data_IF_309258419281
#
_entry.id   IF_309258419281
#
_cell.length_a   1.000
_cell.length_b   1.000
_cell.length_c   1.000
_cell.angle_alpha   90.00
_cell.angle_beta   90.00
_cell.angle_gamma   90.00
#
_symmetry.space_group_name_H-M   'P 1'
#
loop_
_entity.id
_entity.type
_entity.pdbx_description
1 polymer ?
#
# COMPACT_ATOMS: atom_id res chain seq x y z
N UNK A 1 -3.16 20.29 19.27
CA UNK A 1 -2.57 19.57 18.10
C UNK A 1 -3.66 18.92 17.48
N UNK A 2 -3.04 18.37 15.96
CA UNK A 2 -4.11 17.84 14.91
C UNK A 2 -3.51 16.30 14.95
N UNK A 3 -4.45 15.78 14.84
CA UNK A 3 -4.10 14.36 14.85
C UNK A 3 -3.99 13.87 13.29
N UNK A 4 -3.34 14.27 12.62
CA UNK A 4 -3.19 14.05 11.07
C UNK A 4 -3.73 12.44 10.60
N UNK A 5 -2.59 11.36 12.17
CA UNK A 5 -2.08 10.17 11.22
C UNK A 5 -2.90 9.43 12.12
N UNK A 6 -4.12 9.24 11.91
CA UNK A 6 -5.31 8.70 12.86
C UNK A 6 -5.56 7.17 12.63
N UNK A 7 -5.01 6.67 11.50
CA UNK A 7 -4.91 5.85 10.98
C UNK A 7 -3.62 4.51 10.97
N UNK A 8 -4.24 3.69 10.95
CA UNK A 8 -2.55 2.39 11.16
C UNK A 8 -2.31 1.99 10.13
N UNK A 9 -1.88 1.37 9.02
CA UNK A 9 -1.37 0.34 8.18
C UNK A 9 -0.06 -0.51 8.57
N UNK A 10 0.22 -1.54 8.23
CA UNK A 10 0.92 -2.47 7.75
C UNK A 10 1.84 -2.42 6.72
N UNK A 11 3.17 -1.98 6.89
CA UNK A 11 4.16 -1.82 5.89
C UNK A 11 5.04 -3.63 5.73
N UNK A 12 4.93 -4.02 4.42
CA UNK A 12 5.09 -5.45 4.34
C UNK A 12 6.15 -5.90 3.09
N UNK A 13 7.10 -6.03 3.11
CA UNK A 13 8.30 -6.25 2.40
C UNK A 13 7.84 -7.68 1.37
N UNK A 14 7.74 -7.81 0.08
CA UNK A 14 7.73 -9.02 -0.39
C UNK A 14 9.25 -9.91 -0.05
N UNK A 15 8.74 -10.90 0.06
CA UNK A 15 9.63 -12.50 -0.19
C UNK A 15 10.12 -12.69 -1.23
N UNK A 16 11.48 -12.54 -1.82
CA UNK A 16 11.62 -13.49 -2.91
C UNK A 16 11.67 -14.87 -2.85
N UNK A 17 11.10 -15.93 -3.69
CA UNK A 17 10.84 -17.32 -3.58
C UNK A 17 11.30 -17.33 -5.01
N UNK A 18 11.96 -18.71 -4.98
CA UNK A 18 12.71 -18.98 -6.23
C UNK A 18 11.95 -19.91 -7.04
N UNK A 19 10.92 -20.04 -6.41
CA UNK A 19 9.36 -21.34 -7.08
C UNK A 19 8.37 -19.66 -7.66
N UNK A 20 8.53 -20.12 -9.02
CA UNK A 20 7.17 -19.76 -9.89
C UNK A 20 5.82 -19.92 -9.83
N UNK A 21 4.67 -19.70 -10.40
CA UNK A 21 4.10 -20.07 -10.73
C UNK A 21 2.99 -20.54 -9.71
N UNK A 22 1.73 -19.48 -9.47
CA UNK A 22 0.76 -20.36 -8.83
C UNK A 22 0.75 -20.43 -7.06
N UNK A 23 1.78 -19.94 -6.69
CA UNK A 23 2.33 -19.63 -5.20
C UNK A 23 1.50 -18.41 -4.93
N UNK A 24 1.11 -18.42 -3.55
CA UNK A 24 0.84 -16.77 -3.07
C UNK A 24 2.01 -16.03 -2.46
N UNK A 25 1.41 -15.15 -2.43
CA UNK A 25 2.85 -14.33 -2.39
C UNK A 25 2.74 -13.85 -1.07
N UNK A 26 4.27 -13.91 -0.73
CA UNK A 26 4.59 -13.90 0.80
C UNK A 26 5.33 -12.56 1.28
N UNK A 27 4.44 -12.10 2.03
CA UNK A 27 5.39 -10.52 2.90
C UNK A 27 6.10 -10.97 4.18
N UNK A 28 7.13 -10.42 4.49
CA UNK A 28 7.21 -9.85 5.82
C UNK A 28 6.73 -8.79 6.35
N UNK A 29 6.28 -8.72 7.28
CA UNK A 29 6.19 -7.77 8.18
C UNK A 29 7.77 -6.43 8.73
N UNK A 30 6.94 -5.41 7.99
CA UNK A 30 8.32 -4.10 8.53
C UNK A 30 8.02 -3.38 9.55
N UNK A 31 7.14 -2.80 9.47
CA UNK A 31 6.52 -2.07 10.60
C UNK A 31 4.79 -1.70 10.82
N UNK A 32 4.30 -1.42 11.62
CA UNK A 32 2.94 -0.91 11.76
C UNK A 32 3.02 1.15 11.80
N UNK A 33 2.20 1.86 10.48
CA UNK A 33 2.85 3.03 10.83
C UNK A 33 1.36 4.04 11.18
N UNK A 34 1.35 5.15 11.68
CA UNK A 34 0.49 5.86 11.79
C UNK A 34 0.47 6.71 10.41
N UNK A 35 -0.54 6.86 9.77
CA UNK A 35 -0.80 7.35 8.21
C UNK A 35 -2.52 8.16 8.10
N UNK A 36 -2.55 8.65 7.17
CA UNK A 36 -3.98 9.17 6.41
C UNK A 36 -4.17 8.40 5.35
N UNK A 37 -5.39 8.17 5.33
CA UNK A 37 -5.67 6.96 4.48
C UNK A 37 -6.72 7.93 3.55
N UNK A 38 -6.62 8.08 2.62
CA UNK A 38 -8.03 8.58 1.65
C UNK A 38 -8.23 8.03 0.51
N UNK A 39 -9.27 7.58 0.02
CA UNK A 39 -9.26 7.61 -1.46
C UNK A 39 -9.11 8.53 -2.19
N UNK A 40 -8.76 8.00 -3.50
CA UNK A 40 -8.60 8.64 -4.49
C UNK A 40 -9.59 8.76 -5.59
N UNK A 41 -9.98 9.99 -5.94
CA UNK A 41 -10.95 10.13 -6.98
C UNK A 41 -10.61 9.58 -8.40
N UNK A 42 -11.92 9.09 -8.70
CA UNK A 42 -11.33 8.31 -10.09
C UNK A 42 -11.94 9.08 -11.48
N UNK A 43 -11.38 9.38 -12.32
CA UNK A 43 -11.43 9.58 -13.14
C UNK A 43 -12.30 9.05 -13.81
N UNK A 44 -13.67 10.07 -14.49
CA UNK A 44 -15.11 9.62 -14.28
C UNK A 44 -15.00 9.03 -15.98
N UNK A 45 -13.84 10.02 -17.05
CA UNK A 45 -13.48 9.63 -18.36
C UNK A 45 -12.89 7.83 -18.45
N UNK A 46 -12.52 7.45 -17.42
CA UNK A 46 -11.69 6.19 -17.56
C UNK A 46 -12.61 4.88 -17.35
N UNK A 47 -13.62 5.31 -16.18
CA UNK A 47 -14.91 4.70 -16.48
C UNK A 47 -15.60 4.29 -17.48
N UNK A 48 -15.61 5.43 -18.25
CA UNK A 48 -16.54 5.54 -19.38
C UNK A 48 -16.05 4.38 -20.57
N UNK A 49 -14.67 4.44 -20.29
CA UNK A 49 -14.11 3.34 -21.43
C UNK A 49 -14.12 1.92 -20.68
N UNK A 50 -15.31 1.39 -19.92
CA UNK A 50 -14.93 0.06 -19.64
C UNK A 50 -13.84 -0.53 -19.13
N UNK A 51 -13.00 0.11 -18.67
CA UNK A 51 -11.84 -0.21 -18.05
C UNK A 51 -12.37 -0.78 -16.57
N UNK A 52 -12.15 -1.70 -15.68
CA UNK A 52 -12.16 -2.43 -14.34
C UNK A 52 -11.92 -0.66 -13.42
N UNK A 53 -12.54 -0.81 -12.24
CA UNK A 53 -12.40 0.05 -11.19
C UNK A 53 -11.75 -0.57 -10.90
N UNK A 54 -10.20 -0.30 -10.11
CA UNK A 54 -9.31 -0.66 -9.25
C UNK A 54 -9.31 0.74 -7.92
N UNK A 55 -9.82 0.07 -6.91
CA UNK A 55 -9.83 0.78 -5.49
C UNK A 55 -8.33 1.47 -5.06
N UNK A 56 -8.32 2.52 -5.45
CA UNK A 56 -7.08 3.55 -4.94
C UNK A 56 -7.18 3.93 -4.05
N UNK A 57 -5.93 4.38 -3.22
CA UNK A 57 -5.69 5.19 -1.98
C UNK A 57 -4.57 5.65 -1.99
N UNK A 58 -4.74 6.79 -1.49
CA UNK A 58 -3.49 7.68 -0.90
C UNK A 58 -3.40 7.52 0.53
N UNK A 59 -1.69 7.08 0.81
CA UNK A 59 -1.42 7.16 2.10
C UNK A 59 -0.67 8.11 2.27
N UNK A 60 -0.41 8.93 2.96
CA UNK A 60 0.10 9.72 3.61
C UNK A 60 1.02 9.14 4.96
N UNK A 61 1.85 9.30 5.21
CA UNK A 61 2.76 9.20 6.51
C UNK A 61 4.11 9.84 6.21
N UNK A 62 4.98 9.61 7.71
CA UNK A 62 6.12 10.37 7.76
C UNK A 62 7.22 10.08 7.21
N UNK A 63 8.04 10.36 6.47
CA UNK A 63 8.83 10.19 5.58
C UNK A 63 10.04 8.63 6.45
N UNK A 64 9.78 7.90 5.18
CA UNK A 64 10.84 6.55 6.00
C UNK A 64 10.94 6.01 4.30
N UNK A 65 12.13 4.82 4.49
CA UNK A 65 12.44 4.50 3.42
C UNK A 65 11.32 3.31 2.96
N UNK A 66 10.55 3.18 1.47
CA UNK A 66 9.93 2.43 0.52
C UNK A 66 10.34 1.85 -0.27
N UNK A 67 10.78 0.94 -0.07
CA UNK A 67 11.61 0.02 -1.80
C UNK A 67 10.48 -0.86 -2.21
N UNK A 68 11.05 -1.05 -3.82
CA UNK A 68 10.10 -1.44 -4.68
C UNK A 68 8.95 -2.71 -4.42
N UNK A 69 9.67 -3.36 -3.49
CA UNK A 69 8.49 -4.60 -3.10
C UNK A 69 7.99 -4.61 -2.50
N UNK A 70 7.85 -3.57 -1.96
CA UNK A 70 6.72 -2.79 -0.58
C UNK A 70 5.67 -3.04 -0.56
N UNK A 71 4.76 -3.40 0.33
CA UNK A 71 3.59 -3.19 0.42
C UNK A 71 2.88 -2.73 1.75
N UNK A 72 1.31 -2.49 1.50
CA UNK A 72 0.30 -1.47 2.38
C UNK A 72 -0.63 -2.56 2.62
N UNK A 73 -0.59 -2.69 4.04
CA UNK A 73 -1.75 -4.07 4.46
C UNK A 73 -2.69 -3.04 5.10
N UNK A 74 -3.96 -2.41 4.97
CA UNK A 74 -5.46 -1.92 5.35
C UNK A 74 -6.65 -2.55 5.57
N UNK A 75 -6.99 -2.66 7.16
CA UNK A 75 -8.62 -3.27 7.12
C UNK A 75 -8.56 -4.55 6.07
N UNK A 76 -7.07 -5.29 6.57
CA UNK A 76 -7.08 -6.84 5.98
C UNK A 76 -6.90 -6.86 4.35
N UNK A 77 -6.73 -5.76 4.03
CA UNK A 77 -6.56 -6.07 2.21
C UNK A 77 -5.23 -5.73 1.90
N UNK A 78 -4.80 -5.86 0.89
CA UNK A 78 -3.52 -6.13 0.78
C UNK A 78 -3.59 -4.78 -1.05
N UNK A 79 -2.52 -3.56 -0.45
CA UNK A 79 -2.39 -2.41 -1.86
C UNK A 79 -1.00 -2.76 -2.06
N UNK A 80 -0.97 -2.91 -3.53
CA UNK A 80 0.46 -2.69 -3.91
C UNK A 80 0.58 -1.04 -3.87
N UNK A 81 2.11 -0.70 -4.16
CA UNK A 81 2.51 0.56 -3.99
C UNK A 81 2.78 1.14 -5.37
N UNK A 82 1.80 2.15 -6.15
CA UNK A 82 1.96 2.20 -7.75
C UNK A 82 2.94 3.54 -7.71
N UNK A 83 3.28 4.38 -6.99
CA UNK A 83 3.88 5.59 -7.04
C UNK A 83 4.10 6.04 -5.38
N UNK A 84 5.26 6.24 -5.56
CA UNK A 84 6.25 7.42 -4.32
C UNK A 84 6.29 8.51 -4.36
N UNK A 85 4.66 9.43 -3.88
CA UNK A 85 4.83 10.84 -4.07
C UNK A 85 6.51 11.76 -3.50
N UNK A 86 6.86 12.45 -3.68
CA UNK A 86 7.77 13.33 -3.27
C UNK A 86 7.84 13.91 -1.63
N UNK A 87 8.56 13.66 -1.15
CA UNK A 87 8.97 14.22 0.02
C UNK A 87 8.52 15.97 0.53
N UNK A 88 7.02 15.93 1.09
CA UNK A 88 6.80 17.46 1.55
C UNK A 88 6.76 17.67 2.96
N UNK A 89 5.94 18.64 3.29
CA UNK A 89 6.93 19.31 4.34
C UNK A 89 8.12 19.00 4.95
N UNK A 90 9.06 19.69 3.88
CA UNK A 90 10.75 19.70 4.15
C UNK A 90 11.17 18.11 4.66
N UNK A 91 10.30 17.47 3.36
CA UNK A 91 10.98 16.12 3.88
C UNK A 91 10.81 15.25 4.79
N UNK A 92 9.21 15.82 5.65
CA UNK A 92 8.90 15.03 6.19
C UNK A 92 7.80 14.17 6.71
N UNK A 93 7.22 13.85 5.43
CA UNK A 93 6.11 13.51 4.68
C UNK A 93 5.72 12.99 3.35
N UNK A 94 5.93 11.56 3.17
CA UNK A 94 5.57 10.89 2.23
C UNK A 94 4.73 10.60 1.81
N UNK A 95 3.74 10.74 0.25
CA UNK A 95 2.64 9.93 -0.11
C UNK A 95 2.67 8.47 -1.43
N UNK A 96 1.95 7.71 -0.43
CA UNK A 96 2.12 6.58 -1.61
C UNK A 96 0.46 5.92 -2.22
N UNK A 97 0.79 6.26 -3.28
CA UNK A 97 -1.02 5.71 -3.75
C UNK A 97 -0.20 4.24 -4.01
N UNK A 98 -1.44 3.70 -3.59
CA UNK A 98 -1.91 2.06 -3.68
C UNK A 98 -3.04 1.86 -4.16
N UNK A 99 -2.34 0.57 -4.55
CA UNK A 99 -3.60 0.01 -5.81
C UNK A 99 -4.34 -1.03 -4.76
N UNK A 100 -5.36 -1.54 -4.83
CA UNK A 100 -5.64 -2.99 -3.87
C UNK A 100 -5.01 -4.26 -5.04
N UNK A 101 -4.23 -5.14 -4.73
CA UNK A 101 -4.20 -6.04 -4.94
C UNK A 101 -5.00 -7.21 -4.99
N UNK A 102 -5.48 -7.79 -6.02
CA UNK A 102 -6.17 -8.89 -5.63
C UNK A 102 -5.34 -10.04 -6.13
N UNK A 103 -4.82 -10.77 -5.00
CA UNK A 103 -3.93 -11.57 -5.17
C UNK A 103 -4.08 -12.62 -3.97
N UNK A 104 -3.94 -13.91 -4.12
CA UNK A 104 -3.41 -14.73 -2.69
C UNK A 104 -2.59 -14.67 -1.94
N UNK A 105 -2.21 -13.77 -0.40
CA UNK A 105 -1.05 -13.43 -0.38
C UNK A 105 -1.44 -13.81 1.23
N UNK A 106 0.10 -14.12 1.63
CA UNK A 106 0.15 -14.12 3.11
C UNK A 106 1.50 -13.70 4.09
N UNK A 107 1.59 -13.33 5.29
CA UNK A 107 2.78 -13.01 6.13
C UNK A 107 3.54 -13.53 6.61
N UNK A 108 4.83 -13.87 7.01
CA UNK A 108 5.29 -14.75 7.56
C UNK A 108 5.32 -14.90 8.92
N UNK A 109 5.34 -15.77 9.32
CA UNK A 109 4.92 -16.36 10.80
C UNK A 109 3.51 -15.62 11.37
N UNK A 110 2.44 -15.25 10.03
CA UNK A 110 1.32 -15.57 10.59
C UNK A 110 0.68 -16.60 10.25
N UNK A 111 -0.45 -17.53 10.01
CA UNK A 111 -1.00 -18.30 9.86
C UNK A 111 -2.59 -17.65 9.83
N UNK A 112 -2.88 -18.13 8.49
CA UNK A 112 -4.35 -17.74 7.88
C UNK A 112 -5.51 -18.16 8.21
#
# INVERSE_FOLDING_TARGET
>A
MRERYRQQVRLLRRVQEKSGGGKPEVYRPIATVSCEVRDEKYDAQNADQGAPIVEQKIVSMRARLILADDAVEWQGNLYEIVYVDGYNNRGREIRLRVRRRKAHWSVLGENA
#
